data_IF_939366726720
#
_entry.id   IF_939366726720
#
_cell.length_a   1.000
_cell.length_b   1.000
_cell.length_c   1.000
_cell.angle_alpha   90.00
_cell.angle_beta   90.00
_cell.angle_gamma   90.00
#
_symmetry.space_group_name_H-M   'P 1'
#
loop_
_entity.id
_entity.type
_entity.pdbx_description
1 polymer ?
#
# COMPACT_ATOMS: atom_id res chain seq x y z
N UNK A 1 12.09 -1.72 -8.44
CA UNK A 1 11.21 -0.47 -8.39
C UNK A 1 12.04 0.43 -7.71
N UNK A 2 11.98 1.61 -8.45
CA UNK A 2 12.63 2.81 -7.98
C UNK A 2 11.33 3.88 -8.37
N UNK A 3 11.56 4.58 -7.78
CA UNK A 3 10.08 5.64 -7.32
C UNK A 3 10.64 7.40 -8.20
N UNK A 4 9.92 7.22 -9.33
CA UNK A 4 10.13 8.12 -10.42
C UNK A 4 9.34 9.54 -10.36
N UNK A 5 8.17 10.12 -9.54
CA UNK A 5 7.47 11.13 -9.35
C UNK A 5 5.92 10.72 -8.47
N UNK A 6 5.61 11.88 -7.68
CA UNK A 6 4.57 11.43 -6.84
C UNK A 6 3.75 12.70 -6.56
N UNK A 7 2.37 12.45 -6.60
CA UNK A 7 1.54 13.87 -6.02
C UNK A 7 0.79 13.36 -5.00
N UNK A 8 -0.08 14.21 -4.83
CA UNK A 8 -0.94 14.03 -3.67
C UNK A 8 -2.55 14.10 -4.24
N UNK A 9 -3.35 13.16 -4.28
CA UNK A 9 -4.76 13.48 -4.44
C UNK A 9 -5.23 13.64 -3.23
N UNK A 10 -5.87 15.24 -2.89
CA UNK A 10 -6.06 15.74 -1.61
C UNK A 10 -7.45 15.53 -1.26
N UNK A 11 -8.26 14.62 -2.50
CA UNK A 11 -10.06 14.23 -2.18
C UNK A 11 -10.59 15.55 -1.85
N UNK A 12 -10.58 16.64 -2.14
CA UNK A 12 -11.14 18.01 -2.06
C UNK A 12 -12.71 18.52 -1.50
N UNK A 13 -13.53 17.21 -2.58
CA UNK A 13 -14.38 17.19 -2.90
C UNK A 13 -15.20 16.33 -2.69
N UNK A 14 -14.35 15.15 -1.90
CA UNK A 14 -15.53 14.06 -1.27
C UNK A 14 -14.77 13.76 0.14
N UNK A 15 -16.01 13.06 0.54
CA UNK A 15 -15.57 12.56 2.18
C UNK A 15 -14.28 11.19 2.26
N UNK A 16 -13.52 10.97 1.24
CA UNK A 16 -11.93 10.13 1.42
C UNK A 16 -10.70 10.58 1.77
N UNK A 17 -10.21 10.10 2.55
CA UNK A 17 -8.89 10.66 2.78
C UNK A 17 -8.04 10.95 1.68
N UNK A 18 -6.57 12.18 1.90
CA UNK A 18 -5.86 12.16 0.58
C UNK A 18 -5.17 10.84 0.29
N UNK A 19 -4.34 10.69 -0.86
CA UNK A 19 -4.22 9.72 -1.21
C UNK A 19 -2.77 9.92 -1.91
N UNK A 20 -1.67 9.81 -1.22
CA UNK A 20 -0.38 9.55 -2.17
C UNK A 20 -0.51 8.57 -4.00
N UNK A 21 -0.68 9.10 -5.08
CA UNK A 21 0.20 8.79 -6.31
C UNK A 21 1.26 8.37 -6.48
N UNK A 22 1.62 7.50 -7.26
CA UNK A 22 3.53 7.38 -7.15
C UNK A 22 3.56 7.11 -8.54
N UNK A 23 4.57 7.19 -9.18
CA UNK A 23 4.79 6.66 -10.53
C UNK A 23 6.57 5.76 -10.52
N UNK A 24 6.38 5.19 -10.45
CA UNK A 24 7.58 3.89 -10.31
C UNK A 24 7.97 3.44 -12.12
N UNK A 25 9.35 2.53 -12.01
CA UNK A 25 9.85 2.00 -13.29
C UNK A 25 9.34 0.93 -13.70
N UNK A 26 9.05 0.29 -12.23
CA UNK A 26 8.67 -1.24 -12.43
C UNK A 26 7.67 -1.62 -11.42
N UNK A 27 6.63 -2.11 -11.62
CA UNK A 27 5.82 -3.06 -10.16
C UNK A 27 6.42 -4.02 -10.31
N UNK A 28 7.10 -4.67 -9.18
CA UNK A 28 7.34 -5.94 -9.19
C UNK A 28 6.60 -6.93 -9.24
N UNK A 29 6.42 -8.03 -9.77
CA UNK A 29 5.35 -9.27 -9.97
C UNK A 29 5.45 -10.32 -9.18
N UNK A 30 4.36 -10.70 -8.65
CA UNK A 30 4.00 -11.44 -7.36
C UNK A 30 5.34 -12.78 -6.96
N UNK A 31 5.67 -13.35 -8.20
CA UNK A 31 6.97 -14.13 -8.00
C UNK A 31 8.00 -13.74 -7.48
N UNK A 32 8.50 -12.18 -7.60
CA UNK A 32 9.34 -11.48 -6.93
C UNK A 32 9.52 -11.56 -5.28
N UNK A 33 8.03 -11.41 -4.67
CA UNK A 33 8.02 -11.09 -3.77
C UNK A 33 8.43 -12.29 -2.96
N UNK A 34 8.75 -11.85 -1.78
CA UNK A 34 8.81 -13.19 -0.28
C UNK A 34 8.02 -13.21 0.83
N UNK A 35 7.41 -13.90 0.79
CA UNK A 35 5.71 -13.59 1.97
C UNK A 35 6.09 -14.12 3.43
N UNK A 36 5.47 -14.02 3.91
CA UNK A 36 5.72 -14.36 5.56
C UNK A 36 4.29 -14.00 6.23
N UNK A 37 3.50 -14.85 7.12
CA UNK A 37 2.35 -14.79 7.34
C UNK A 37 1.60 -14.58 8.95
N UNK A 38 1.15 -13.89 9.82
CA UNK A 38 1.05 -13.69 10.92
C UNK A 38 -0.77 -13.30 11.04
N UNK A 39 -1.55 -14.14 11.85
CA UNK A 39 -2.73 -13.61 12.08
C UNK A 39 -3.93 -13.42 10.79
N UNK A 40 -3.53 -14.54 9.88
CA UNK A 40 -4.07 -14.45 8.93
C UNK A 40 -3.83 -13.01 7.87
N UNK A 41 -3.16 -12.47 7.87
CA UNK A 41 -2.33 -11.40 7.00
C UNK A 41 -1.54 -12.02 6.10
N UNK A 42 -1.14 -11.94 4.88
CA UNK A 42 -0.20 -12.86 4.50
C UNK A 42 0.40 -11.33 3.33
N UNK A 43 1.80 -11.23 3.74
CA UNK A 43 2.56 -9.54 3.72
C UNK A 43 3.74 -10.34 2.83
N UNK A 44 4.18 -9.87 0.92
CA UNK A 44 5.39 -9.98 0.60
C UNK A 44 5.54 -8.51 0.61
N UNK A 45 6.96 -8.39 0.89
CA UNK A 45 7.88 -7.26 0.60
C UNK A 45 9.01 -7.07 -0.33
N UNK A 46 8.84 -6.19 -1.37
CA UNK A 46 10.32 -6.00 -2.31
C UNK A 46 10.76 -4.54 -2.73
N UNK A 47 12.32 -4.43 -2.62
CA UNK A 47 12.26 -2.85 -2.35
C UNK A 47 11.33 -1.79 -2.28
N UNK A 48 10.57 -1.79 -1.31
CA UNK A 48 9.68 -0.99 -0.61
C UNK A 48 8.19 -1.33 -1.29
N UNK A 49 8.34 -1.92 -2.12
CA UNK A 49 6.96 -2.40 -3.00
C UNK A 49 6.59 -3.47 -1.66
N UNK A 50 4.89 -3.27 -1.62
CA UNK A 50 4.31 -4.47 -0.32
C UNK A 50 3.21 -5.11 -0.89
N UNK A 51 3.13 -6.29 -1.55
CA UNK A 51 1.50 -6.84 -1.53
C UNK A 51 0.84 -7.82 -0.33
N UNK A 52 0.27 -7.86 -0.31
CA UNK A 52 -0.94 -8.09 1.31
C UNK A 52 -1.90 -9.27 0.91
N UNK A 53 -2.53 -10.01 1.30
CA UNK A 53 -3.51 -10.98 1.48
C UNK A 53 -4.01 -11.33 3.29
N UNK A 54 -5.74 -11.45 2.89
CA UNK A 54 -6.01 -11.68 3.72
C UNK A 54 -6.87 -13.31 3.38
N UNK A 55 -6.22 -14.13 4.17
CA UNK A 55 -6.61 -15.48 4.15
C UNK A 55 -6.25 -16.61 5.45
N UNK A 56 -7.37 -17.13 5.58
CA UNK A 56 -7.91 -18.31 6.87
C UNK A 56 -6.72 -19.23 6.73
N UNK A 57 -6.31 -19.66 5.92
CA UNK A 57 -4.64 -20.52 6.07
C UNK A 57 -5.40 -22.19 5.28
N UNK A 58 -6.91 -21.77 5.81
CA UNK A 58 -7.25 -23.46 5.11
C UNK A 58 -8.90 -23.00 4.22
N UNK A 59 -8.33 -23.95 3.38
CA UNK A 59 -10.05 -23.76 2.44
C UNK A 59 -10.14 -22.41 1.45
N UNK A 60 -11.09 -22.33 1.03
CA UNK A 60 -11.15 -21.23 -0.11
C UNK A 60 -12.62 -20.28 0.75
N UNK A 61 -11.41 -18.83 1.41
CA UNK A 61 -12.51 -17.99 1.74
C UNK A 61 -13.06 -16.77 0.75
N UNK A 62 -13.08 -17.79 -0.24
CA UNK A 62 -14.63 -16.57 -1.28
C UNK A 62 -13.95 -15.25 -2.16
N UNK A 63 -12.90 -14.79 -1.78
CA UNK A 63 -12.38 -13.84 -1.86
C UNK A 63 -11.67 -13.72 -3.26
N UNK A 64 -11.66 -12.59 -4.11
CA UNK A 64 -11.35 -12.19 -5.38
C UNK A 64 -12.02 -13.73 -6.73
N UNK A 65 -13.33 -13.61 -6.18
CA UNK A 65 -14.40 -15.10 -6.96
C UNK A 65 -13.48 -16.33 -6.81
N UNK A 66 -12.61 -16.45 -5.63
CA UNK A 66 -12.19 -18.09 -5.52
C UNK A 66 -11.00 -17.73 -6.13
N UNK A 67 -10.32 -16.96 -6.87
CA UNK A 67 -8.57 -17.49 -7.66
C UNK A 67 -7.94 -17.79 -6.48
N UNK A 68 -6.94 -18.43 -7.12
CA UNK A 68 -6.15 -19.14 -6.38
C UNK A 68 -4.94 -18.69 -6.66
N UNK A 69 -4.19 -17.74 -5.79
CA UNK A 69 -2.78 -17.44 -5.82
C UNK A 69 -1.08 -17.98 -5.37
N UNK A 70 -0.77 -18.54 -6.22
CA UNK A 70 0.76 -18.93 -5.60
C UNK A 70 1.78 -17.88 -5.23
N UNK A 71 2.38 -18.52 -4.16
CA UNK A 71 3.03 -17.10 -3.15
C UNK A 71 4.66 -17.90 -3.04
N UNK A 72 5.74 -17.54 -3.03
CA UNK A 72 6.86 -17.93 -2.23
C UNK A 72 7.05 -16.84 -1.15
N UNK A 73 7.11 -18.40 -0.22
CA UNK A 73 7.56 -18.22 1.12
C UNK A 73 8.96 -17.24 1.61
N UNK A 74 9.42 -16.94 2.65
CA UNK A 74 10.74 -15.83 2.96
C UNK A 74 11.59 -17.40 2.63
N UNK A 75 10.92 -18.48 3.60
CA UNK A 75 12.11 -19.59 3.20
C UNK A 75 12.50 -20.63 2.08
N UNK A 76 11.09 -20.03 1.06
CA UNK A 76 11.40 -20.77 -0.46
C UNK A 76 10.22 -21.61 -0.35
N UNK A 77 9.71 -21.34 0.30
CA UNK A 77 8.00 -22.79 0.61
C UNK A 77 7.21 -22.21 -0.18
N UNK A 78 6.58 -23.20 -1.24
CA UNK A 78 5.51 -21.96 -1.74
C UNK A 78 3.84 -22.48 -1.07
N UNK A 79 3.18 -22.01 -0.80
CA UNK A 79 1.76 -21.59 -0.35
C UNK A 79 0.76 -21.28 -2.06
N UNK A 80 -0.40 -21.77 -1.91
CA UNK A 80 -1.29 -21.19 -2.65
C UNK A 80 -2.88 -21.06 -1.87
N UNK A 81 -2.61 -19.53 -1.66
CA UNK A 81 -3.89 -19.15 -1.26
C UNK A 81 -5.38 -19.09 -2.56
N UNK A 82 -6.18 -19.93 -1.53
CA UNK A 82 -7.56 -20.07 -2.80
C UNK A 82 -8.44 -19.07 -2.16
N UNK A 83 -9.02 -18.06 -3.23
CA UNK A 83 -9.73 -17.40 -2.62
C UNK A 83 -9.53 -16.31 -1.97
N UNK A 84 -8.17 -15.43 -1.49
CA UNK A 84 -7.74 -14.66 -0.20
C UNK A 84 -8.84 -13.29 -0.44
N UNK A 85 -8.90 -12.44 0.53
CA UNK A 85 -9.51 -11.35 0.00
C UNK A 85 -8.36 -9.81 0.16
N UNK A 86 -8.68 -9.29 -0.35
CA UNK A 86 -7.86 -7.93 -0.26
C UNK A 86 -7.99 -7.00 0.77
N UNK A 87 -6.48 -7.12 1.64
CA UNK A 87 -6.43 -6.47 2.75
C UNK A 87 -6.60 -5.11 2.73
N UNK A 88 -6.12 -4.46 3.98
CA UNK A 88 -5.59 -2.78 3.79
C UNK A 88 -4.25 -2.87 4.85
N UNK A 89 -3.80 -1.30 4.69
CA UNK A 89 -2.69 -0.95 5.23
C UNK A 89 -3.07 -1.54 6.54
N UNK A 90 -4.01 -0.59 7.21
CA UNK A 90 -4.56 -0.88 8.59
C UNK A 90 -4.28 -1.89 9.77
N UNK A 91 -4.86 -3.49 8.14
CA UNK A 91 -4.39 -4.34 8.83
C UNK A 91 -3.15 -5.06 8.85
N UNK A 92 -2.39 -4.94 7.93
CA UNK A 92 -0.66 -4.89 7.94
C UNK A 92 0.27 -4.34 8.95
N UNK A 93 -0.72 -3.23 9.56
CA UNK A 93 -0.08 -2.25 10.03
C UNK A 93 -0.11 -2.48 11.46
N UNK A 94 -1.11 -3.52 12.23
CA UNK A 94 -0.81 -4.06 13.26
C UNK A 94 -0.41 -5.64 13.63
N UNK A 95 0.66 -5.68 12.44
CA UNK A 95 1.05 -7.18 12.29
C UNK A 95 2.59 -6.65 12.88
N UNK A 96 3.68 -7.72 12.47
CA UNK A 96 5.12 -7.48 12.40
C UNK A 96 5.60 -6.83 11.23
N UNK A 97 4.90 -7.05 10.37
CA UNK A 97 5.29 -6.58 8.80
C UNK A 97 5.20 -4.80 8.42
N UNK A 98 4.88 -3.96 9.04
CA UNK A 98 4.53 -2.70 8.65
C UNK A 98 5.18 -1.46 9.32
N UNK A 99 5.52 -0.47 9.40
CA UNK A 99 4.61 0.12 8.89
C UNK A 99 4.06 0.12 7.02
N UNK A 100 3.14 0.45 6.63
CA UNK A 100 2.87 0.51 5.16
C UNK A 100 2.19 1.42 5.13
N UNK A 101 1.86 1.37 3.58
CA UNK A 101 0.62 2.61 3.15
C UNK A 101 0.32 2.51 2.17
N UNK A 102 -1.08 2.59 2.28
CA UNK A 102 -1.38 1.76 0.83
C UNK A 102 -1.85 3.41 -0.33
N UNK A 103 -1.27 2.94 -1.24
CA UNK A 103 -0.73 4.42 -2.48
C UNK A 103 -1.60 3.88 -3.70
N UNK A 104 -1.51 5.14 -4.72
CA UNK A 104 -2.20 4.48 -6.00
C UNK A 104 -0.41 4.80 -6.68
N UNK A 105 -0.47 3.87 -7.47
CA UNK A 105 0.54 3.63 -8.23
C UNK A 105 0.33 3.29 -9.71
N UNK A 106 1.32 3.94 -10.57
CA UNK A 106 1.68 3.08 -11.78
C UNK A 106 3.25 3.34 -12.38
N UNK A 107 3.15 2.60 -13.50
CA UNK A 107 4.63 2.74 -14.48
C UNK A 107 4.66 3.99 -15.59
N UNK A 108 3.21 4.40 -15.43
CA UNK A 108 2.78 5.53 -16.86
C UNK A 108 3.43 6.99 -16.01
N UNK A 109 4.61 7.60 -16.78
CA UNK A 109 4.54 8.87 -16.14
C UNK A 109 3.33 10.35 -16.53
N UNK A 110 2.37 9.75 -17.32
CA UNK A 110 1.42 10.93 -17.56
C UNK A 110 0.07 10.65 -17.06
N UNK A 111 0.20 9.88 -15.78
CA UNK A 111 -0.66 9.69 -15.38
C UNK A 111 -0.82 11.00 -14.23
N UNK A 112 -0.02 11.56 -13.74
CA UNK A 112 -0.11 12.47 -12.55
C UNK A 112 -0.46 13.34 -13.28
N UNK A 113 -0.06 13.89 -14.28
CA UNK A 113 -0.97 15.42 -15.32
C UNK A 113 -2.54 15.41 -15.67
N UNK A 114 -3.16 13.93 -15.56
CA UNK A 114 -4.05 13.18 -15.74
C UNK A 114 -4.82 13.35 -14.82
N UNK A 115 -4.28 13.35 -13.65
CA UNK A 115 -4.75 12.83 -12.32
C UNK A 115 -5.90 11.18 -12.23
N UNK A 116 -5.56 10.38 -13.07
CA UNK A 116 -6.27 9.33 -13.55
C UNK A 116 -5.68 8.02 -14.02
N UNK A 117 -5.98 7.07 -13.96
CA UNK A 117 -5.07 5.67 -14.58
C UNK A 117 -4.66 5.14 -13.38
N UNK A 118 -4.22 5.02 -12.53
CA UNK A 118 -3.27 4.29 -11.21
C UNK A 118 -4.01 2.69 -10.94
N UNK A 119 -3.47 2.33 -10.72
CA UNK A 119 -3.78 0.93 -9.62
C UNK A 119 -3.58 0.92 -8.50
N UNK A 120 -3.82 0.18 -7.65
CA UNK A 120 -3.96 0.06 -6.25
C UNK A 120 -2.71 -0.30 -5.61
N UNK A 121 -2.20 -0.13 -5.03
CA UNK A 121 -0.68 -0.56 -4.53
C UNK A 121 -0.31 0.20 -2.94
N UNK A 122 0.70 -0.76 -2.38
CA UNK A 122 1.30 -0.33 -0.96
C UNK A 122 2.46 -0.49 -0.80
N UNK A 123 3.20 0.81 -0.29
CA UNK A 123 4.50 0.88 -0.08
C UNK A 123 4.97 0.74 1.49
N UNK A 124 5.81 0.04 1.63
CA UNK A 124 6.71 0.17 3.26
C UNK A 124 6.48 1.84 3.41
N UNK A 125 6.77 1.92 4.81
CA UNK A 125 6.57 3.52 5.25
C UNK A 125 7.84 4.19 4.79
N UNK A 126 8.61 4.17 4.66
CA UNK A 126 10.06 4.25 3.91
C UNK A 126 10.12 4.66 3.18
N UNK A 127 9.84 4.10 1.92
CA UNK A 127 9.46 4.23 0.54
C UNK A 127 7.98 5.53 0.57
N UNK A 128 7.38 5.26 1.06
CA UNK A 128 6.36 5.80 0.81
C UNK A 128 6.50 7.24 1.64
N UNK A 129 7.31 7.64 2.44
CA UNK A 129 8.45 8.83 3.33
C UNK A 129 8.97 9.77 1.50
N UNK A 130 10.24 8.98 1.18
CA UNK A 130 11.09 8.85 0.07
C UNK A 130 9.81 9.33 -1.19
N UNK A 131 8.57 8.63 -1.46
CA UNK A 131 7.76 9.44 -2.49
C UNK A 131 7.50 10.58 -1.82
N UNK A 132 7.07 10.66 -0.77
CA UNK A 132 6.59 12.14 -0.07
C UNK A 132 7.67 13.32 -0.45
N UNK A 133 9.11 12.81 -0.45
CA UNK A 133 10.00 13.68 -0.82
C UNK A 133 10.00 14.35 -2.26
N UNK A 134 9.63 13.48 -2.65
CA UNK A 134 9.09 14.12 -4.43
C UNK A 134 8.01 14.55 -4.51
N UNK A 135 6.84 15.26 -3.88
CA UNK A 135 5.87 15.49 -4.19
C UNK A 135 6.06 17.44 -3.71
N UNK A 136 5.97 17.84 -5.45
CA UNK A 136 5.46 19.58 -5.46
C UNK A 136 5.30 20.56 -3.96
N UNK A 137 4.57 19.81 -2.93
CA UNK A 137 3.97 20.29 -2.10
C UNK A 137 4.89 20.02 -0.93
N UNK A 138 4.58 21.28 0.18
CA UNK A 138 5.11 20.34 1.52
C UNK A 138 3.77 19.71 2.27
N UNK A 139 4.20 18.42 1.72
CA UNK A 139 3.26 17.31 2.86
C UNK A 139 4.49 16.81 3.70
N UNK A 140 3.80 15.78 4.51
CA UNK A 140 4.18 14.64 5.31
C UNK A 140 3.19 13.33 5.55
N UNK A 141 3.51 12.34 5.70
CA UNK A 141 2.49 11.42 6.13
C UNK A 141 2.58 11.31 8.28
N UNK A 142 1.21 11.67 8.09
CA UNK A 142 0.65 11.69 9.79
C UNK A 142 -0.02 10.30 10.16
N UNK A 143 0.67 9.72 10.95
CA UNK A 143 -0.40 8.27 11.74
C UNK A 143 -1.76 9.03 12.40
N UNK A 144 -2.66 7.67 11.60
CA UNK A 144 -4.13 8.39 12.38
C UNK A 144 -4.58 6.69 12.75
N UNK A 145 -5.01 6.81 13.41
CA UNK A 145 -6.03 5.27 13.93
C UNK A 145 -7.24 5.58 13.15
N UNK A 146 -7.70 4.86 12.50
CA UNK A 146 -9.49 4.94 12.13
C UNK A 146 -9.97 3.43 12.20
N UNK A 147 -10.82 3.05 11.61
CA UNK A 147 -11.44 1.80 11.40
C UNK A 147 -12.27 1.60 13.38
N UNK A 148 -12.98 0.31 13.13
CA UNK A 148 -13.71 0.28 14.14
C UNK A 148 -12.33 -0.37 15.46
N UNK A 149 -11.40 -0.75 14.99
CA UNK A 149 -10.23 -1.69 15.56
C UNK A 149 -8.72 -1.04 15.80
N UNK A 150 -9.17 0.68 16.08
CA UNK A 150 -7.54 1.39 15.71
C UNK A 150 -6.90 1.30 14.44
N UNK A 151 -6.66 0.90 13.86
CA UNK A 151 -5.54 0.77 13.00
C UNK A 151 -5.01 1.96 12.58
N UNK A 152 -3.57 1.74 12.37
CA UNK A 152 -2.52 2.54 12.19
C UNK A 152 -2.64 2.54 10.83
N UNK A 153 -2.90 3.58 9.98
CA UNK A 153 -2.74 3.98 8.63
C UNK A 153 -2.09 4.97 8.85
N UNK A 154 -1.23 5.64 7.52
CA UNK A 154 -0.17 6.90 7.58
C UNK A 154 -0.78 7.63 6.25
N UNK A 155 -1.24 8.74 6.74
CA UNK A 155 -1.95 9.53 5.61
C UNK A 155 -1.88 10.65 5.36
N UNK A 156 -1.20 11.08 3.70
CA UNK A 156 -0.68 12.47 3.51
C UNK A 156 -1.47 13.79 4.40
N UNK A 157 -1.10 14.44 4.53
CA UNK A 157 -1.19 16.06 5.45
C UNK A 157 -0.08 17.10 4.86
N UNK A 158 -1.12 18.15 4.78
CA UNK A 158 -0.13 19.24 4.31
C UNK A 158 0.34 20.03 4.94
N UNK A 159 2.02 20.28 5.20
CA UNK A 159 2.32 21.08 6.36
C UNK A 159 1.40 22.66 5.90
N UNK A 160 0.85 22.87 7.07
CA UNK A 160 0.15 24.03 7.10
C UNK A 160 1.23 24.64 7.73
N UNK A 161 2.06 25.82 7.19
CA UNK A 161 3.31 26.85 7.47
C UNK A 161 2.56 27.37 8.86
N UNK A 162 2.63 27.21 9.94
CA UNK A 162 1.73 27.72 11.47
C UNK A 162 1.61 29.37 11.23
N UNK A 163 0.40 29.73 10.39
CA UNK A 163 0.03 30.96 10.44
C UNK A 163 -0.59 30.53 12.14
N UNK A 164 -0.63 31.16 13.26
CA UNK A 164 -1.01 31.23 14.56
C UNK A 164 -1.92 32.33 13.87
N UNK A 165 -3.01 32.41 14.19
CA UNK A 165 -4.27 33.24 14.37
C UNK A 165 -4.67 33.75 15.56
#
# INVERSE_FOLDING_TARGET
>A
MELKAASVDWMEDVGNDPRLQVVVDEIPSRDKLRFEHEDGIWCGIKDGFVSYYAWSGDGNDGGYAGRCYTITMRDGTEVTLKGPWSSRAGCVNQRSFGPVVDVRITTDPSALERGHTFGTGSLTLEAAKQAIDLVDEDAHLERQLKYSNDEPVWVPVRDTGGDEA
#
